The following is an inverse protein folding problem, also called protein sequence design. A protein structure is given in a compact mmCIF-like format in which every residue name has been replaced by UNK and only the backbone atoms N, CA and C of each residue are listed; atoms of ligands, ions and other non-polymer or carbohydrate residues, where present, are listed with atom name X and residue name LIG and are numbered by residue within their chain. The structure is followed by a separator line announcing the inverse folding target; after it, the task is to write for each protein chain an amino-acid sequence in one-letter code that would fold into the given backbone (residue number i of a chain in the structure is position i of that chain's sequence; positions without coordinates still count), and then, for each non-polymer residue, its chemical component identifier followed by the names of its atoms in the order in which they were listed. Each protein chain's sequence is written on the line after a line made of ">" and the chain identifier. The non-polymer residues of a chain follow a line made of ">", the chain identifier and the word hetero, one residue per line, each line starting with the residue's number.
data_IF_981738266835
#
_entry.id   IF_981738266835
#
_cell.length_a   1.000
_cell.length_b   1.000
_cell.length_c   1.000
_cell.angle_alpha   90.00
_cell.angle_beta   90.00
_cell.angle_gamma   90.00
#
_symmetry.space_group_name_H-M   'P 1'
#
loop_
_entity.id
_entity.type
_entity.pdbx_description
1 polymer ?
#
# COMPACT_ATOMS: atom_id res chain seq x y z
N UNK A 1 -77.36 -120.82 -34.80
CA UNK A 1 -76.06 -120.94 -35.34
C UNK A 1 -75.79 -119.28 -36.28
N UNK A 2 -77.13 -118.48 -36.84
CA UNK A 2 -76.89 -117.27 -37.45
C UNK A 2 -75.94 -116.41 -37.04
N UNK A 3 -77.04 -116.24 -35.83
CA UNK A 3 -76.55 -115.04 -35.24
C UNK A 3 -75.65 -114.79 -34.06
N UNK A 4 -74.86 -115.91 -34.11
CA UNK A 4 -73.66 -116.15 -33.84
C UNK A 4 -72.25 -115.44 -34.48
N UNK A 5 -72.73 -115.84 -36.35
CA UNK A 5 -72.00 -115.32 -37.38
C UNK A 5 -71.88 -113.68 -37.14
N UNK A 6 -73.03 -113.25 -37.53
CA UNK A 6 -73.47 -111.82 -37.11
C UNK A 6 -72.62 -111.15 -36.06
N UNK A 7 -72.36 -111.82 -35.32
CA UNK A 7 -71.83 -111.09 -33.65
C UNK A 7 -70.35 -111.39 -33.58
N UNK A 8 -69.75 -112.22 -34.92
CA UNK A 8 -68.35 -112.61 -34.53
C UNK A 8 -68.15 -111.68 -36.07
N UNK A 9 -69.14 -111.22 -36.80
CA UNK A 9 -68.44 -110.54 -38.24
C UNK A 9 -68.68 -108.81 -37.46
N UNK A 10 -69.93 -108.47 -37.01
CA UNK A 10 -69.35 -107.36 -36.05
C UNK A 10 -68.05 -106.51 -35.00
N UNK A 11 -67.90 -108.45 -34.23
CA UNK A 11 -66.73 -107.67 -33.44
C UNK A 11 -65.50 -107.63 -34.26
N UNK A 12 -65.05 -108.60 -35.51
CA UNK A 12 -64.34 -108.44 -36.27
C UNK A 12 -64.04 -107.57 -37.07
N UNK A 13 -64.93 -106.06 -37.65
CA UNK A 13 -64.95 -105.01 -37.38
C UNK A 13 -64.67 -104.22 -37.32
N UNK A 14 -65.61 -104.40 -35.88
CA UNK A 14 -65.10 -103.05 -34.50
C UNK A 14 -64.01 -103.52 -34.04
N UNK A 15 -63.45 -104.41 -33.87
CA UNK A 15 -61.52 -104.71 -33.58
C UNK A 15 -60.75 -104.19 -35.06
N UNK A 16 -61.03 -103.96 -36.28
CA UNK A 16 -60.52 -103.33 -37.35
C UNK A 16 -60.48 -101.62 -37.17
N UNK A 17 -61.71 -100.93 -36.66
CA UNK A 17 -61.87 -99.84 -36.67
C UNK A 17 -60.82 -99.61 -35.37
N UNK A 18 -61.17 -99.74 -34.03
CA UNK A 18 -59.95 -99.67 -33.56
C UNK A 18 -58.70 -99.98 -33.34
N UNK A 19 -58.35 -101.10 -34.19
CA UNK A 19 -56.87 -101.08 -34.53
C UNK A 19 -56.21 -100.04 -35.60
N UNK A 20 -57.24 -99.10 -36.68
CA UNK A 20 -56.46 -98.56 -37.08
C UNK A 20 -56.70 -96.98 -36.68
N UNK A 21 -57.35 -96.72 -35.60
CA UNK A 21 -57.80 -95.59 -34.23
C UNK A 21 -56.37 -95.93 -33.21
N UNK A 22 -55.85 -96.83 -32.71
CA UNK A 22 -55.20 -96.99 -32.35
C UNK A 22 -53.67 -96.72 -32.66
N UNK A 23 -53.77 -96.94 -34.18
CA UNK A 23 -52.39 -96.86 -34.96
C UNK A 23 -52.29 -95.05 -35.54
N UNK A 24 -53.49 -94.57 -35.68
CA UNK A 24 -53.53 -93.51 -35.81
C UNK A 24 -53.18 -92.59 -34.41
N UNK A 25 -53.42 -92.73 -33.54
CA UNK A 25 -52.65 -91.87 -32.10
C UNK A 25 -51.70 -92.16 -31.85
N UNK A 26 -50.98 -93.37 -31.69
CA UNK A 26 -49.69 -93.69 -32.09
C UNK A 26 -48.82 -93.50 -32.93
N UNK A 27 -49.33 -92.51 -34.23
CA UNK A 27 -48.46 -91.69 -35.23
C UNK A 27 -48.61 -90.37 -34.36
N UNK A 28 -50.01 -89.39 -34.47
CA UNK A 28 -49.95 -88.21 -33.39
C UNK A 28 -48.84 -88.52 -31.90
N UNK A 29 -48.53 -89.24 -31.35
CA UNK A 29 -47.88 -89.62 -30.16
C UNK A 29 -46.63 -89.31 -30.71
N UNK A 30 -46.16 -89.76 -31.55
CA UNK A 30 -44.85 -89.87 -31.80
C UNK A 30 -44.67 -88.22 -32.31
N UNK A 31 -45.70 -88.01 -33.12
CA UNK A 31 -45.90 -86.19 -34.23
C UNK A 31 -45.86 -85.17 -32.89
N UNK A 32 -46.47 -85.41 -31.89
CA UNK A 32 -46.22 -84.24 -30.85
C UNK A 32 -45.57 -84.43 -30.05
N UNK A 33 -44.91 -85.45 -29.71
CA UNK A 33 -43.32 -85.67 -29.18
C UNK A 33 -42.37 -85.24 -29.90
N UNK A 34 -42.32 -85.43 -31.08
CA UNK A 34 -41.44 -84.65 -31.81
C UNK A 34 -41.26 -82.85 -32.14
N UNK A 35 -42.66 -82.66 -31.91
CA UNK A 35 -43.27 -80.88 -31.76
C UNK A 35 -42.40 -80.83 -31.11
N UNK A 36 -42.80 -81.14 -29.20
CA UNK A 36 -42.46 -80.94 -28.17
C UNK A 36 -41.15 -80.89 -28.07
N UNK A 37 -40.57 -81.67 -28.44
CA UNK A 37 -38.72 -81.67 -28.69
C UNK A 37 -38.26 -80.52 -29.17
N UNK A 38 -39.15 -80.16 -30.71
CA UNK A 38 -38.86 -79.06 -31.30
C UNK A 38 -38.75 -77.61 -30.72
N UNK A 39 -40.05 -77.75 -29.83
CA UNK A 39 -40.48 -76.35 -29.06
C UNK A 39 -39.36 -76.12 -27.89
N UNK A 40 -39.19 -77.19 -27.19
CA UNK A 40 -38.24 -76.77 -25.92
C UNK A 40 -37.06 -76.51 -26.71
N UNK A 41 -36.45 -76.99 -27.83
CA UNK A 41 -35.28 -76.35 -28.73
C UNK A 41 -35.12 -75.41 -28.90
N UNK A 42 -36.16 -74.77 -29.61
CA UNK A 42 -36.26 -73.58 -29.81
C UNK A 42 -36.36 -72.32 -28.82
N UNK A 43 -37.35 -72.94 -27.85
CA UNK A 43 -37.37 -72.05 -26.35
C UNK A 43 -35.64 -71.84 -25.74
N UNK A 44 -35.26 -72.77 -25.98
CA UNK A 44 -33.82 -73.01 -25.18
C UNK A 44 -32.71 -72.00 -26.00
N UNK A 45 -33.20 -71.86 -27.34
CA UNK A 45 -32.40 -71.05 -28.31
C UNK A 45 -32.63 -69.55 -27.90
N UNK A 46 -33.96 -69.15 -27.52
CA UNK A 46 -34.28 -67.73 -27.41
C UNK A 46 -34.02 -67.40 -26.33
N UNK A 47 -34.87 -68.33 -25.16
CA UNK A 47 -33.51 -67.70 -23.41
C UNK A 47 -32.53 -67.44 -24.01
N UNK A 48 -31.40 -68.37 -24.79
CA UNK A 48 -29.78 -68.14 -24.61
C UNK A 48 -29.53 -66.36 -25.37
N UNK A 49 -30.55 -66.62 -26.59
CA UNK A 49 -30.44 -65.32 -27.46
C UNK A 49 -30.73 -64.34 -26.72
N UNK A 50 -32.37 -64.07 -26.13
CA UNK A 50 -32.49 -63.31 -24.60
C UNK A 50 -31.44 -62.96 -24.01
N UNK A 51 -30.57 -63.60 -23.24
CA UNK A 51 -29.75 -63.86 -22.12
C UNK A 51 -28.36 -62.99 -22.67
N UNK A 52 -27.91 -63.17 -24.06
CA UNK A 52 -26.88 -62.87 -24.79
C UNK A 52 -26.93 -60.87 -25.26
N UNK A 53 -28.54 -60.93 -25.75
CA UNK A 53 -28.83 -59.94 -25.69
C UNK A 53 -28.70 -58.76 -24.41
N UNK A 54 -29.22 -59.29 -23.54
CA UNK A 54 -28.90 -58.50 -23.01
C UNK A 54 -27.46 -58.01 -22.15
N UNK A 55 -26.79 -59.26 -22.13
CA UNK A 55 -25.17 -58.45 -21.78
C UNK A 55 -24.66 -58.00 -22.45
N UNK A 56 -25.02 -57.95 -24.15
CA UNK A 56 -24.78 -56.80 -24.98
C UNK A 56 -25.17 -55.63 -24.78
N UNK A 57 -26.42 -55.55 -24.68
CA UNK A 57 -26.75 -54.26 -24.17
C UNK A 57 -26.58 -53.40 -22.89
N UNK A 58 -25.80 -54.70 -21.78
CA UNK A 58 -24.94 -53.90 -20.33
C UNK A 58 -23.69 -53.30 -20.75
N UNK A 59 -22.86 -54.09 -21.92
CA UNK A 59 -21.65 -53.72 -22.42
C UNK A 59 -21.91 -52.90 -23.20
N UNK A 60 -22.73 -52.27 -24.23
CA UNK A 60 -23.03 -51.52 -24.87
C UNK A 60 -22.73 -50.06 -23.60
N UNK A 61 -24.02 -50.25 -22.77
CA UNK A 61 -23.79 -48.63 -22.13
C UNK A 61 -22.79 -48.69 -21.37
N UNK A 62 -22.09 -49.53 -20.73
CA UNK A 62 -20.58 -49.33 -20.24
C UNK A 62 -19.63 -48.65 -21.19
N UNK A 63 -19.51 -49.72 -22.68
CA UNK A 63 -18.59 -48.59 -23.95
C UNK A 63 -18.80 -47.45 -23.96
N UNK A 64 -20.31 -46.76 -23.57
CA UNK A 64 -20.82 -45.54 -23.85
C UNK A 64 -20.47 -44.57 -22.48
N UNK A 65 -20.40 -45.30 -21.10
CA UNK A 65 -19.80 -44.48 -20.36
C UNK A 65 -17.90 -44.67 -20.56
N UNK A 66 -17.86 -45.38 -20.88
CA UNK A 66 -15.96 -45.37 -21.23
C UNK A 66 -15.76 -43.96 -21.96
N UNK A 67 -16.74 -43.83 -23.48
CA UNK A 67 -16.65 -42.89 -24.53
C UNK A 67 -17.07 -41.38 -23.61
N UNK A 68 -17.75 -41.52 -23.12
CA UNK A 68 -17.87 -40.33 -22.29
C UNK A 68 -17.07 -39.58 -21.46
N UNK A 69 -16.50 -40.52 -20.92
CA UNK A 69 -15.40 -40.63 -19.61
C UNK A 69 -13.89 -40.18 -20.33
N UNK A 70 -13.88 -41.05 -21.38
CA UNK A 70 -12.19 -40.64 -22.53
C UNK A 70 -12.46 -39.03 -22.76
N UNK A 71 -14.18 -38.77 -23.15
CA UNK A 71 -13.93 -37.24 -24.04
C UNK A 71 -13.49 -36.04 -22.66
N UNK A 72 -14.24 -36.30 -21.28
CA UNK A 72 -13.93 -35.93 -20.83
C UNK A 72 -12.40 -35.13 -19.97
N UNK A 73 -11.49 -36.05 -19.95
CA UNK A 73 -10.27 -36.44 -20.06
C UNK A 73 -9.32 -36.32 -21.20
N UNK A 74 -9.85 -35.88 -22.50
CA UNK A 74 -9.20 -35.39 -23.14
C UNK A 74 -9.37 -33.61 -23.34
N UNK A 75 -11.31 -33.22 -22.88
CA UNK A 75 -10.67 -31.90 -22.45
C UNK A 75 -10.05 -31.42 -21.40
N UNK A 76 -10.35 -32.16 -19.86
CA UNK A 76 -9.21 -31.48 -19.06
C UNK A 76 -7.79 -31.78 -19.18
N UNK A 77 -7.27 -32.45 -20.20
CA UNK A 77 -5.84 -32.58 -20.80
C UNK A 77 -5.63 -31.43 -21.80
N UNK A 78 -6.52 -30.98 -22.40
CA UNK A 78 -6.57 -29.53 -23.52
C UNK A 78 -6.69 -28.25 -22.28
N UNK A 79 -7.49 -28.57 -21.52
CA UNK A 79 -6.96 -27.08 -20.06
C UNK A 79 -5.65 -26.91 -19.56
N UNK A 80 -5.44 -28.14 -19.49
CA UNK A 80 -4.16 -28.85 -18.42
C UNK A 80 -2.55 -28.03 -19.48
N UNK A 81 -2.88 -27.97 -20.95
CA UNK A 81 -1.72 -28.05 -21.67
C UNK A 81 -1.73 -26.39 -21.75
N UNK A 82 -3.13 -25.32 -21.95
CA UNK A 82 -3.33 -24.22 -22.09
C UNK A 82 -2.63 -23.61 -21.09
N UNK A 83 -2.77 -24.02 -19.62
CA UNK A 83 -3.02 -23.65 -18.60
C UNK A 83 -0.91 -23.93 -18.08
N UNK A 84 -0.33 -24.72 -18.92
CA UNK A 84 0.86 -24.89 -19.32
C UNK A 84 1.60 -23.84 -19.64
N UNK A 85 0.66 -23.63 -20.78
CA UNK A 85 1.39 -23.04 -22.02
C UNK A 85 1.94 -21.11 -21.24
N UNK A 86 0.68 -20.97 -20.38
CA UNK A 86 0.70 -19.72 -19.66
C UNK A 86 1.38 -19.48 -18.34
N UNK A 87 1.46 -20.59 -17.79
CA UNK A 87 2.59 -20.81 -16.70
C UNK A 87 4.30 -20.60 -17.52
N UNK A 88 4.37 -21.10 -18.78
CA UNK A 88 5.90 -21.12 -19.45
C UNK A 88 5.76 -19.41 -19.55
N UNK A 89 4.85 -18.54 -20.31
CA UNK A 89 4.68 -17.40 -20.71
C UNK A 89 4.72 -16.52 -19.50
N UNK A 90 4.56 -16.75 -17.81
CA UNK A 90 4.43 -16.30 -16.77
C UNK A 90 6.11 -16.20 -16.32
N UNK A 91 6.43 -17.59 -15.98
CA UNK A 91 8.30 -17.55 -15.94
C UNK A 91 9.30 -17.05 -16.61
N UNK A 92 8.54 -16.58 -17.92
CA UNK A 92 9.54 -15.93 -19.36
C UNK A 92 9.43 -14.54 -18.69
N UNK A 93 8.18 -13.93 -18.55
CA UNK A 93 7.73 -12.94 -18.28
C UNK A 93 8.53 -12.40 -16.85
N UNK A 94 8.43 -12.71 -15.90
CA UNK A 94 9.13 -13.00 -14.91
C UNK A 94 10.93 -12.94 -14.62
N UNK A 95 11.48 -13.76 -15.14
CA UNK A 95 12.77 -13.99 -15.97
C UNK A 95 13.44 -12.51 -15.86
N UNK A 96 12.20 -11.59 -17.25
CA UNK A 96 12.94 -10.66 -17.66
C UNK A 96 12.54 -9.52 -16.26
N UNK A 97 11.33 -9.28 -15.91
CA UNK A 97 11.37 -7.94 -15.22
C UNK A 97 12.13 -8.52 -13.88
N UNK A 98 13.02 -9.80 -13.82
CA UNK A 98 13.85 -9.67 -12.39
C UNK A 98 15.25 -9.53 -13.30
N UNK A 99 15.74 -9.53 -14.29
CA UNK A 99 17.09 -8.99 -15.17
C UNK A 99 16.89 -7.48 -15.10
N UNK A 100 15.05 -6.88 -15.64
CA UNK A 100 15.22 -5.35 -15.67
C UNK A 100 15.27 -4.84 -14.23
N UNK A 101 15.34 -5.84 -13.25
CA UNK A 101 15.43 -5.12 -11.61
C UNK A 101 16.63 -5.36 -11.22
N UNK A 102 17.08 -5.72 -11.99
CA UNK A 102 18.81 -6.13 -11.24
C UNK A 102 19.92 -5.23 -12.24
N UNK A 103 19.31 -4.89 -13.28
CA UNK A 103 20.03 -3.42 -14.14
C UNK A 103 19.42 -2.29 -13.21
N UNK A 104 18.39 -2.20 -12.71
CA UNK A 104 18.26 -0.62 -12.22
C UNK A 104 18.39 -0.88 -10.72
N UNK A 105 19.05 -1.85 -10.21
CA UNK A 105 19.72 -2.02 -8.98
C UNK A 105 21.31 -1.27 -9.03
N UNK A 106 21.73 -2.07 -10.16
CA UNK A 106 23.30 -1.60 -10.51
C UNK A 106 22.97 -0.19 -11.28
N UNK A 107 22.51 0.47 -11.60
CA UNK A 107 22.22 1.90 -11.79
C UNK A 107 21.89 2.75 -10.51
N UNK A 108 21.37 2.40 -9.17
CA UNK A 108 20.92 2.84 -8.20
C UNK A 108 22.37 2.71 -7.50
N UNK A 109 22.56 1.57 -7.52
CA UNK A 109 24.17 1.31 -6.70
C UNK A 109 25.48 2.28 -7.39
N UNK A 110 25.21 2.84 -8.98
CA UNK A 110 26.32 3.55 -9.42
C UNK A 110 25.91 5.26 -8.33
N UNK A 111 24.99 5.75 -8.92
CA UNK A 111 24.29 6.69 -8.31
C UNK A 111 24.62 7.12 -7.37
N UNK A 112 24.32 6.00 -5.98
CA UNK A 112 24.58 6.71 -4.77
C UNK A 112 25.78 6.13 -4.46
N UNK A 113 26.38 5.33 -5.06
CA UNK A 113 27.78 6.16 -5.30
C UNK A 113 28.87 7.43 -5.56
N UNK A 114 27.84 7.69 -6.34
CA UNK A 114 28.36 9.06 -7.27
C UNK A 114 27.55 10.39 -5.94
N UNK A 115 26.42 10.28 -5.89
CA UNK A 115 26.15 11.27 -4.98
C UNK A 115 26.95 11.05 -3.63
N UNK A 116 27.51 10.07 -2.88
CA UNK A 116 28.21 9.80 -1.85
C UNK A 116 29.73 10.92 -1.90
N UNK A 117 30.13 10.01 -3.67
CA UNK A 117 31.11 11.13 -3.72
C UNK A 117 31.39 12.77 -3.83
N UNK A 118 29.75 13.05 -4.41
CA UNK A 118 29.73 14.47 -4.59
C UNK A 118 29.49 15.19 -3.52
N UNK A 119 29.16 14.34 -2.50
CA UNK A 119 28.86 14.92 -0.68
C UNK A 119 30.10 14.89 0.24
N UNK A 120 31.02 14.16 -0.12
CA UNK A 120 32.04 14.23 0.03
C UNK A 120 32.85 15.09 -0.54
N UNK A 121 33.05 15.13 -1.51
CA UNK A 121 33.78 16.38 -2.22
C UNK A 121 33.57 17.92 -1.95
N UNK A 122 31.78 18.16 -1.89
CA UNK A 122 30.97 18.93 -1.49
C UNK A 122 31.81 19.32 -0.43
N UNK A 123 31.81 18.44 1.15
CA UNK A 123 32.08 18.61 2.31
C UNK A 123 33.53 18.97 2.75
N UNK A 124 34.86 18.66 1.83
CA UNK A 124 36.17 19.13 1.79
C UNK A 124 36.29 20.59 0.87
N UNK A 125 35.52 20.96 -0.12
CA UNK A 125 34.99 22.12 -0.49
C UNK A 125 34.45 23.05 1.13
N UNK A 126 33.62 22.79 1.63
CA UNK A 126 33.12 23.50 2.67
C UNK A 126 34.16 23.86 3.90
N UNK A 127 34.90 22.48 3.73
CA UNK A 127 36.17 22.59 5.22
C UNK A 127 37.44 23.08 4.69
N UNK A 128 37.38 23.61 3.39
CA UNK A 128 38.83 24.57 2.81
C UNK A 128 37.78 25.94 2.94
N UNK A 129 36.61 26.52 2.72
CA UNK A 129 36.15 27.84 2.50
C UNK A 129 36.15 28.16 4.12
N UNK A 130 35.72 27.25 4.96
CA UNK A 130 35.48 27.45 6.44
C UNK A 130 37.16 27.77 6.63
N UNK A 131 38.02 26.83 6.22
CA UNK A 131 39.79 27.38 6.81
C UNK A 131 40.24 28.84 6.46
N UNK A 132 39.70 29.20 4.89
CA UNK A 132 40.07 29.88 4.28
C UNK A 132 39.31 31.44 5.18
N UNK A 133 38.12 30.99 5.40
CA UNK A 133 37.10 32.36 6.37
C UNK A 133 37.88 32.48 7.47
N UNK A 134 37.75 31.10 8.68
CA UNK A 134 38.45 31.79 9.73
C UNK A 134 39.84 32.82 9.47
N UNK A 135 41.31 32.21 8.51
CA UNK A 135 42.33 32.90 8.68
C UNK A 135 41.96 34.64 8.01
N UNK A 136 41.36 34.43 7.17
CA UNK A 136 40.83 36.29 6.68
C UNK A 136 39.96 36.96 7.99
N UNK A 137 39.19 35.96 8.73
CA UNK A 137 38.61 36.58 10.15
C UNK A 137 39.82 36.97 11.34
N UNK A 138 41.08 36.28 10.91
CA UNK A 138 42.16 36.38 12.07
C UNK A 138 43.01 37.42 11.50
N UNK A 139 43.13 37.43 9.93
CA UNK A 139 44.06 38.68 9.87
C UNK A 139 42.70 40.07 10.00
N UNK A 140 41.67 40.12 9.69
CA UNK A 140 40.94 41.56 10.00
C UNK A 140 40.97 41.67 11.51
N UNK A 141 41.01 41.05 12.22
CA UNK A 141 40.91 40.98 13.92
C UNK A 141 42.44 41.83 14.27
N UNK A 142 43.23 41.03 13.71
CA UNK A 142 44.61 41.65 13.68
C UNK A 142 45.10 42.77 13.05
N UNK A 143 44.47 43.19 12.06
CA UNK A 143 44.22 44.52 11.22
C UNK A 143 43.37 45.73 11.93
N UNK A 144 42.25 45.56 12.79
CA UNK A 144 41.72 46.29 14.04
C UNK A 144 42.21 46.60 14.98
N UNK A 145 43.18 45.72 15.12
CA UNK A 145 43.92 45.91 17.06
C UNK A 145 45.15 47.05 15.91
N UNK A 146 45.36 46.89 15.01
CA UNK A 146 46.73 47.68 14.82
C UNK A 146 46.48 48.77 14.29
N UNK A 147 45.03 48.90 13.70
CA UNK A 147 44.56 49.95 13.11
C UNK A 147 43.79 51.29 14.64
N UNK A 148 43.65 50.56 15.55
CA UNK A 148 43.10 50.68 17.54
C UNK A 148 44.31 51.74 17.59
N UNK A 149 45.58 50.69 17.51
CA UNK A 149 46.58 51.19 18.27
C UNK A 149 47.95 52.42 17.57
N UNK A 150 47.41 52.35 15.90
CA UNK A 150 47.54 53.57 15.50
C UNK A 150 46.79 54.63 15.75
N UNK A 151 45.46 54.22 16.11
CA UNK A 151 44.86 55.36 16.57
C UNK A 151 44.84 56.01 17.46
N UNK A 152 45.36 55.58 19.01
CA UNK A 152 45.75 55.51 20.13
C UNK A 152 47.01 56.27 20.13
N UNK A 153 48.22 56.45 18.99
CA UNK A 153 49.50 56.70 18.88
C UNK A 153 49.20 58.05 18.17
N UNK A 154 48.38 57.90 17.40
CA UNK A 154 48.01 59.29 16.50
C UNK A 154 47.44 59.97 17.25
N UNK A 155 46.43 59.86 18.61
CA UNK A 155 45.93 61.00 19.68
C UNK A 155 46.88 61.01 20.83
N UNK A 156 48.07 60.44 20.75
CA UNK A 156 49.12 60.87 21.56
C UNK A 156 49.87 62.05 21.08
N UNK A 157 50.21 61.77 20.31
CA UNK A 157 51.08 62.78 19.05
C UNK A 157 49.74 64.15 18.61
N UNK A 158 48.85 63.96 18.35
CA UNK A 158 48.14 65.29 18.35
C UNK A 158 47.96 66.14 19.23
N UNK A 159 47.81 65.19 20.79
CA UNK A 159 47.71 65.78 22.16
C UNK A 159 49.08 66.75 22.32
N UNK A 160 50.22 66.37 21.88
CA UNK A 160 51.55 66.69 22.16
C UNK A 160 52.24 67.63 21.17
N UNK A 161 51.13 67.70 19.91
CA UNK A 161 51.29 69.02 19.08
C UNK A 161 50.30 69.96 19.65
N UNK A 162 49.66 70.01 20.32
CA UNK A 162 48.45 70.54 21.13
C UNK A 162 49.26 71.33 21.79
N UNK A 163 50.01 70.65 23.16
CA UNK A 163 50.92 71.09 24.43
C UNK A 163 51.73 72.00 23.20
N UNK A 164 52.78 71.50 22.53
CA UNK A 164 53.92 72.27 21.81
C UNK A 164 53.53 73.49 21.38
N UNK A 165 52.36 73.77 20.25
CA UNK A 165 51.54 74.73 20.30
C UNK A 165 51.59 75.99 21.20
N UNK A 166 51.00 75.23 22.37
CA UNK A 166 50.39 76.23 23.10
C UNK A 166 51.49 76.83 23.89
N UNK A 167 52.74 75.50 24.06
CA UNK A 167 53.72 76.45 24.74
C UNK A 167 54.70 77.55 23.63
N UNK A 168 54.32 77.01 22.10
CA UNK A 168 54.86 78.38 21.16
C UNK A 168 54.15 79.47 21.90
N UNK A 169 52.98 79.33 21.65
CA UNK A 169 52.41 80.48 21.73
C UNK A 169 52.02 81.25 23.68
N UNK A 170 52.35 80.59 24.16
CA UNK A 170 52.59 81.63 25.04
C UNK A 170 54.01 82.01 25.32
N UNK A 171 55.26 81.49 24.72
CA UNK A 171 56.23 82.35 24.38
C UNK A 171 56.40 83.44 23.66
N UNK A 172 55.45 83.41 22.52
CA UNK A 172 55.17 84.26 21.68
C UNK A 172 54.81 85.78 22.29
N UNK A 173 53.55 85.23 23.08
CA UNK A 173 52.87 86.23 23.84
C UNK A 173 53.73 86.92 24.84
N UNK A 174 54.76 86.19 25.52
CA UNK A 174 55.72 86.71 26.51
C UNK A 174 56.72 87.52 25.93
N UNK A 175 57.30 87.22 24.14
CA UNK A 175 58.37 88.05 23.85
C UNK A 175 57.48 89.53 23.43
N UNK A 176 55.86 88.96 22.79
CA UNK A 176 54.95 90.05 22.29
C UNK A 176 55.24 91.60 23.82
N UNK A 177 54.72 90.85 24.74
CA UNK A 177 54.60 91.79 26.01
C UNK A 177 55.72 92.02 26.50
N UNK A 178 57.14 91.77 26.65
CA UNK A 178 58.76 92.24 26.33
C UNK A 178 58.28 92.93 25.22
N UNK A 179 58.44 93.01 24.07
CA UNK A 179 58.52 93.76 22.96
C UNK A 179 57.55 95.14 23.22
N UNK A 180 56.41 94.98 23.83
CA UNK A 180 55.30 95.79 24.58
C UNK A 180 56.08 96.94 25.30
N UNK A 181 56.30 96.14 26.55
CA UNK A 181 57.15 96.76 27.71
C UNK A 181 58.37 97.77 27.12
N UNK A 182 59.05 97.23 25.89
CA UNK A 182 60.43 97.94 25.28
C UNK A 182 59.81 99.36 24.83
N UNK A 183 58.51 98.92 24.04
CA UNK A 183 58.21 99.99 23.05
C UNK A 183 57.26 101.11 24.12
N UNK A 184 56.53 101.07 24.82
CA UNK A 184 56.59 101.92 25.87
C UNK A 184 57.69 102.36 26.90
N UNK A 185 58.41 101.72 27.30
CA UNK A 185 59.59 102.38 27.61
C UNK A 185 60.59 103.32 26.62
N UNK A 186 60.48 102.87 25.45
CA UNK A 186 61.00 103.44 24.23
C UNK A 186 60.09 105.09 24.13
N UNK A 187 59.03 104.88 24.34
CA UNK A 187 57.76 106.25 24.31
C UNK A 187 57.96 107.13 25.58
N UNK A 188 58.22 106.59 26.82
CA UNK A 188 58.26 107.51 27.43
C UNK A 188 59.58 108.20 27.73
N UNK A 189 60.55 107.61 27.16
CA UNK A 189 61.68 108.51 26.46
C UNK A 189 61.69 109.48 25.37
N UNK A 190 61.07 109.37 24.62
CA UNK A 190 60.38 110.20 23.73
C UNK A 190 59.46 110.86 23.62
N UNK A 191 59.05 112.28 23.69
CA UNK A 191 58.49 113.20 23.90
C UNK A 191 58.79 114.78 24.29
N UNK A 192 58.68 115.81 23.44
CA UNK A 192 58.43 115.67 22.01
C UNK A 192 58.43 117.18 21.53
N UNK A 193 59.31 116.92 20.64
CA UNK A 193 59.68 118.12 19.17
C UNK A 193 59.48 117.79 18.09
N UNK A 194 58.59 118.28 17.46
CA UNK A 194 58.35 118.88 15.98
C UNK A 194 58.98 118.41 14.73
N UNK A 195 57.86 117.86 14.02
CA UNK A 195 57.44 118.33 12.90
C UNK A 195 57.80 118.42 11.49
N UNK A 196 56.44 117.90 10.49
CA UNK A 196 56.93 118.34 8.58
C UNK A 196 57.91 116.89 7.58
N UNK A 197 56.79 116.93 6.92
CA UNK A 197 56.99 116.64 5.75
C UNK A 197 57.89 115.85 5.13
N UNK A 198 57.65 114.69 4.56
CA UNK A 198 56.19 114.16 3.84
C UNK A 198 56.44 112.81 2.91
N UNK A 199 55.36 112.54 2.38
CA UNK A 199 55.59 112.01 0.92
C UNK A 199 56.07 110.61 0.37
N UNK A 200 55.58 109.45 0.82
CA UNK A 200 55.23 108.42 -0.07
C UNK A 200 53.96 107.97 0.53
N UNK A 201 52.95 107.46 -0.70
CA UNK A 201 51.81 107.02 -0.40
C UNK A 201 51.58 105.82 -1.85
N UNK A 202 51.96 104.70 -1.20
CA UNK A 202 52.04 103.54 -2.26
C UNK A 202 51.69 102.29 -1.52
N UNK A 203 50.42 101.52 -2.36
CA UNK A 203 50.57 100.18 -2.26
C UNK A 203 49.72 99.72 -1.53
N UNK A 204 48.30 100.45 -0.83
CA UNK A 204 47.61 99.48 -0.69
C UNK A 204 45.87 100.07 -1.11
N UNK A 205 45.42 98.83 -2.27
CA UNK A 205 44.30 98.50 -2.99
C UNK A 205 44.40 97.10 -4.21
N UNK A 206 43.70 96.35 -3.85
CA UNK A 206 42.55 95.65 -4.59
C UNK A 206 44.06 94.58 -5.37
N UNK A 207 43.22 92.96 -5.48
CA UNK A 207 42.94 92.43 -6.48
C UNK A 207 42.96 91.10 -5.61
N UNK A 208 41.68 90.00 -6.32
CA UNK A 208 40.74 89.80 -6.95
C UNK A 208 39.47 89.78 -6.05
N UNK A 209 38.39 90.71 -6.41
CA UNK A 209 37.09 89.81 -7.17
C UNK A 209 37.41 90.19 -8.72
N UNK A 210 36.11 89.80 -9.59
CA UNK A 210 34.82 89.15 -9.28
C UNK A 210 34.71 87.80 -10.10
N UNK A 211 33.95 87.33 -10.52
CA UNK A 211 32.95 87.40 -11.64
C UNK A 211 32.11 86.67 -11.80
N UNK A 212 30.50 86.70 -11.95
CA UNK A 212 29.77 87.99 -11.88
C UNK A 212 28.44 86.80 -11.56
N UNK A 213 26.76 87.29 -11.53
CA UNK A 213 25.85 88.15 -12.54
C UNK A 213 24.67 88.86 -12.35
N UNK A 214 24.16 89.77 -12.68
CA UNK A 214 23.13 90.57 -12.47
C UNK A 214 21.54 89.58 -13.16
N UNK A 215 20.43 89.98 -12.04
CA UNK A 215 20.22 91.14 -11.76
C UNK A 215 18.67 91.53 -11.03
N UNK A 216 17.88 92.55 -11.34
CA UNK A 216 17.24 93.29 -10.57
C UNK A 216 15.61 92.65 -10.87
N UNK A 217 14.88 92.47 -9.62
CA UNK A 217 13.41 93.71 -9.69
C UNK A 217 13.06 92.70 -8.61
N UNK A 218 12.88 93.15 -7.67
CA UNK A 218 12.26 92.99 -5.91
C UNK A 218 10.96 93.09 -5.69
N UNK A 219 9.63 93.15 -6.59
CA UNK A 219 8.29 93.13 -6.75
C UNK A 219 7.41 92.93 -7.85
N UNK A 220 7.10 91.36 -7.92
CA UNK A 220 5.80 90.52 -8.68
C UNK A 220 5.44 89.93 -7.59
N UNK A 221 4.11 90.29 -7.06
CA UNK A 221 3.00 89.99 -7.63
C UNK A 221 2.32 88.85 -8.16
N UNK A 222 1.17 87.92 -7.88
CA UNK A 222 0.42 86.63 -8.08
C UNK A 222 0.38 86.31 -9.27
N UNK A 223 0.58 86.00 -10.09
CA UNK A 223 -0.33 84.77 -10.96
C UNK A 223 0.85 83.62 -10.85
N UNK A 224 0.14 82.21 -11.38
CA UNK A 224 -0.94 81.35 -11.48
C UNK A 224 -0.66 80.48 -12.86
N UNK A 225 -0.89 79.37 -12.44
CA UNK A 225 -0.49 78.27 -13.13
C UNK A 225 -0.66 76.99 -13.14
N UNK A 226 -0.84 75.98 -13.38
CA UNK A 226 -0.44 74.41 -13.78
C UNK A 226 -0.36 73.39 -12.99
N UNK A 227 0.03 73.54 -11.65
CA UNK A 227 0.80 72.28 -10.94
C UNK A 227 -0.56 71.09 -10.35
N UNK A 228 -1.86 71.12 -10.67
CA UNK A 228 -2.66 70.25 -10.04
C UNK A 228 -3.01 69.13 -11.24
N UNK A 229 -3.36 69.67 -12.48
CA UNK A 229 -3.56 68.56 -13.48
C UNK A 229 -2.16 67.53 -13.60
N UNK A 230 -1.15 67.64 -13.90
CA UNK A 230 -0.51 66.69 -13.65
C UNK A 230 -0.14 66.38 -12.63
N UNK A 231 -0.14 66.58 -11.27
CA UNK A 231 -0.58 65.50 -10.56
C UNK A 231 -1.68 64.67 -10.36
N UNK A 232 -2.65 64.92 -10.83
CA UNK A 232 -4.00 64.11 -11.03
C UNK A 232 -3.98 63.33 -12.58
N UNK A 233 -3.31 63.51 -13.42
CA UNK A 233 -2.96 62.72 -14.57
C UNK A 233 -1.96 61.31 -13.66
N UNK A 234 -0.52 61.78 -13.03
CA UNK A 234 -0.17 61.16 -12.63
C UNK A 234 -0.67 60.22 -11.61
N UNK A 235 -1.83 60.72 -10.67
CA UNK A 235 -2.05 59.85 -9.75
C UNK A 235 -3.63 58.73 -10.33
N UNK A 236 -4.13 59.33 -11.77
CA UNK A 236 -5.43 58.04 -12.41
C UNK A 236 -4.01 57.55 -13.30
N UNK A 237 -2.89 57.72 -13.59
CA UNK A 237 -1.98 56.42 -14.04
C UNK A 237 -1.95 55.33 -12.97
N UNK A 238 -1.10 56.06 -12.16
CA UNK A 238 -1.22 55.17 -10.98
C UNK A 238 -2.63 54.25 -10.14
N UNK A 239 -3.67 55.03 -10.32
CA UNK A 239 -4.53 53.60 -10.16
C UNK A 239 -4.91 53.10 -11.41
N UNK A 240 -4.91 53.39 -12.91
CA UNK A 240 -5.15 52.88 -14.04
C UNK A 240 -3.99 51.45 -13.87
N UNK A 241 -3.04 51.94 -13.23
CA UNK A 241 -2.17 50.24 -12.89
C UNK A 241 -2.32 49.76 -11.73
N UNK A 242 -3.02 50.28 -10.94
CA UNK A 242 -3.53 49.28 -9.28
C UNK A 242 -4.67 48.15 -10.29
N UNK A 243 -5.19 49.13 -11.05
CA UNK A 243 -7.10 48.62 -11.28
C UNK A 243 -6.12 47.51 -12.66
N UNK A 244 -5.40 47.59 -13.15
CA UNK A 244 -4.76 46.25 -14.37
C UNK A 244 -4.02 45.46 -13.39
N UNK A 245 -3.09 45.39 -12.40
CA UNK A 245 -2.65 44.54 -11.81
C UNK A 245 -3.63 43.71 -10.57
N UNK A 246 -4.52 44.21 -10.35
CA UNK A 246 -5.99 43.82 -9.75
C UNK A 246 -6.70 42.99 -10.15
N UNK A 247 -6.89 43.80 -11.87
CA UNK A 247 -7.49 42.83 -12.46
C UNK A 247 -7.40 41.34 -13.25
N UNK A 248 -5.96 41.78 -13.86
CA UNK A 248 -5.04 40.42 -13.49
C UNK A 248 -4.97 39.24 -12.91
N UNK A 249 -4.76 39.65 -11.22
CA UNK A 249 -4.92 38.26 -10.19
C UNK A 249 -6.09 38.34 -9.70
N UNK A 250 -6.97 38.79 -10.04
CA UNK A 250 -8.44 38.14 -10.62
C UNK A 250 -8.76 37.51 -11.05
N UNK A 251 -8.41 37.43 -12.75
CA UNK A 251 -8.11 36.51 -13.66
C UNK A 251 -7.48 35.47 -13.66
N UNK A 252 -6.30 35.78 -12.91
CA UNK A 252 -5.31 34.50 -12.47
C UNK A 252 -6.22 33.45 -11.37
N UNK A 253 -6.49 34.25 -10.42
CA UNK A 253 -7.53 33.56 -9.41
C UNK A 253 -8.85 33.07 -9.95
N UNK A 254 -9.54 33.37 -11.39
CA UNK A 254 -10.49 33.00 -11.32
C UNK A 254 -10.12 31.45 -12.23
N UNK A 255 -9.18 31.89 -12.94
CA UNK A 255 -8.68 30.67 -13.98
C UNK A 255 -7.55 29.39 -13.02
N UNK A 256 -7.42 29.65 -11.70
CA UNK A 256 -7.36 28.71 -10.49
C UNK A 256 -8.31 28.19 -9.99
N UNK A 257 -9.40 28.46 -9.90
CA UNK A 257 -10.43 27.88 -8.92
C UNK A 257 -11.12 27.32 -10.66
N UNK A 258 -11.03 27.73 -11.54
CA UNK A 258 -11.61 26.62 -12.72
C UNK A 258 -10.69 25.77 -12.69
N UNK A 259 -9.39 25.98 -12.41
CA UNK A 259 -8.50 24.25 -12.30
C UNK A 259 -8.89 23.62 -11.23
N UNK A 260 -8.94 24.11 -10.14
CA UNK A 260 -9.28 23.96 -8.89
C UNK A 260 -10.66 22.62 -8.72
N UNK A 261 -11.45 22.93 -9.29
CA UNK A 261 -12.68 22.50 -9.73
C UNK A 261 -12.64 21.65 -10.94
N UNK A 262 -12.30 21.78 -11.80
CA UNK A 262 -11.71 20.45 -12.37
C UNK A 262 -10.71 19.17 -12.01
N UNK A 263 -10.13 19.66 -11.16
CA UNK A 263 -9.60 18.31 -10.17
C UNK A 263 -10.13 18.35 -9.29
N UNK A 264 -11.45 18.66 -8.69
CA UNK A 264 -12.87 18.17 -7.50
C UNK A 264 -13.26 17.21 -8.32
N UNK A 265 -13.81 17.75 -9.54
CA UNK A 265 -14.62 16.62 -10.42
C UNK A 265 -14.00 15.49 -10.88
N UNK A 266 -12.79 15.34 -11.09
CA UNK A 266 -11.76 14.49 -11.73
C UNK A 266 -11.76 13.20 -10.57
N UNK A 267 -11.54 14.32 -9.32
CA UNK A 267 -11.43 13.21 -8.11
C UNK A 267 -12.77 12.46 -7.41
N UNK A 268 -13.78 13.29 -7.70
CA UNK A 268 -14.84 12.29 -7.11
C UNK A 268 -15.18 11.27 -8.36
N UNK A 269 -15.14 11.51 -9.65
CA UNK A 269 -14.89 10.51 -10.79
C UNK A 269 -13.97 9.54 -10.04
N UNK A 270 -12.67 9.67 -10.21
CA UNK A 270 -11.92 8.66 -9.80
C UNK A 270 -12.09 8.07 -8.40
N UNK A 271 -13.06 8.14 -7.08
CA UNK A 271 -13.62 7.66 -6.30
C UNK A 271 -14.84 6.80 -6.30
N UNK A 272 -15.70 7.19 -7.46
CA UNK A 272 -16.81 7.03 -7.95
C UNK A 272 -16.34 5.30 -8.48
N UNK A 273 -15.34 5.78 -9.40
CA UNK A 273 -14.41 4.27 -9.98
C UNK A 273 -13.82 3.43 -8.91
N UNK A 274 -13.28 3.77 -7.88
CA UNK A 274 -12.78 3.04 -7.13
C UNK A 274 -13.68 2.10 -6.27
N UNK A 275 -14.81 3.10 -5.67
CA UNK A 275 -16.00 2.58 -5.01
C UNK A 275 -16.65 1.21 -5.74
N UNK A 276 -16.62 1.37 -7.44
CA UNK A 276 -17.33 0.72 -7.85
C UNK A 276 -16.72 -0.82 -8.08
N UNK A 277 -15.40 -0.67 -8.44
CA UNK A 277 -14.14 -1.62 -8.80
C UNK A 277 -14.04 -2.78 -7.13
N UNK A 278 -13.90 -2.06 -5.91
CA UNK A 278 -13.88 -2.39 -4.51
C UNK A 278 -15.11 -3.27 -4.77
N UNK A 279 -16.44 -2.98 -5.25
CA UNK A 279 -17.51 -3.66 -4.98
C UNK A 279 -17.55 -5.09 -5.85
N UNK A 280 -17.31 -4.96 -7.05
CA UNK A 280 -17.00 -5.64 -8.10
C UNK A 280 -15.69 -6.99 -7.64
N UNK A 281 -14.86 -6.25 -6.91
CA UNK A 281 -13.48 -7.10 -7.10
C UNK A 281 -14.50 -8.28 -5.31
N UNK A 282 -14.95 -7.40 -4.46
CA UNK A 282 -16.01 -8.40 -3.63
C UNK A 282 -17.27 -8.86 -4.09
N UNK A 283 -17.93 -8.93 -4.69
CA UNK A 283 -18.54 -9.44 -5.53
C UNK A 283 -18.28 -10.72 -5.95
N UNK A 284 -17.04 -10.54 -6.59
CA UNK A 284 -16.00 -11.70 -7.53
C UNK A 284 -15.80 -12.78 -6.30
N UNK A 285 -15.12 -12.12 -4.99
CA UNK A 285 -14.15 -13.05 -4.08
C UNK A 285 -15.84 -14.20 -3.76
N UNK A 286 -16.99 -13.25 -3.19
CA UNK A 286 -17.93 -13.63 -2.60
C UNK A 286 -18.50 -14.83 -3.49
N UNK A 287 -19.04 -14.57 -4.95
CA UNK A 287 -19.32 -15.92 -5.95
C UNK A 287 -17.92 -16.89 -5.88
N UNK A 288 -16.65 -16.90 -5.70
CA UNK A 288 -15.66 -18.05 -5.96
C UNK A 288 -15.93 -18.46 -4.36
N UNK A 289 -16.08 -17.96 -3.20
CA UNK A 289 -16.40 -18.37 -1.53
C UNK A 289 -18.15 -19.67 -2.05
N UNK A 290 -18.42 -19.21 -2.87
CA UNK A 290 -19.73 -19.38 -2.99
C UNK A 290 -19.89 -20.65 -3.83
N UNK A 291 -19.41 -20.64 -4.86
CA UNK A 291 -18.71 -21.65 -6.06
C UNK A 291 -18.15 -22.84 -5.13
N UNK A 292 -17.16 -22.57 -4.48
CA UNK A 292 -16.57 -23.80 -3.90
C UNK A 292 -16.82 -24.55 -2.26
N UNK A 293 -18.00 -23.40 -1.78
CA UNK A 293 -18.75 -24.23 -0.87
C UNK A 293 -20.11 -25.23 -1.60
N UNK A 294 -20.10 -24.80 -2.51
CA UNK A 294 -20.89 -25.63 -3.83
C UNK A 294 -20.36 -27.15 -4.57
N UNK A 295 -19.17 -26.52 -4.33
CA UNK A 295 -18.43 -28.17 -4.97
C UNK A 295 -18.03 -29.09 -3.75
N UNK A 296 -17.71 -28.44 -3.02
CA UNK A 296 -17.31 -29.55 -1.72
C UNK A 296 -19.01 -30.14 -0.97
N UNK A 297 -19.89 -29.21 -1.05
CA UNK A 297 -21.07 -30.08 -0.91
C UNK A 297 -21.80 -30.93 -1.46
N UNK A 298 -21.44 -30.83 -3.19
CA UNK A 298 -21.54 -31.99 -3.78
C UNK A 298 -21.05 -33.01 -3.97
N UNK A 299 -19.61 -32.91 -3.44
CA UNK A 299 -18.47 -33.95 -3.46
C UNK A 299 -19.21 -34.90 -2.26
N UNK A 300 -19.50 -34.21 -1.01
CA UNK A 300 -19.91 -34.99 0.17
C UNK A 300 -21.28 -35.67 0.02
N UNK A 301 -22.35 -35.27 -1.03
CA UNK A 301 -23.16 -35.35 -0.93
C UNK A 301 -22.72 -36.53 -2.13
N UNK A 302 -21.92 -36.83 -2.98
CA UNK A 302 -21.29 -37.73 -4.23
C UNK A 302 -20.85 -39.00 -3.22
N UNK A 303 -19.83 -38.70 -2.26
CA UNK A 303 -19.79 -39.50 -1.45
C UNK A 303 -20.74 -40.13 -0.26
N UNK A 304 -21.61 -39.40 -0.61
CA UNK A 304 -22.78 -40.40 0.81
C UNK A 304 -23.71 -41.13 -0.11
N UNK A 305 -24.00 -40.97 -1.30
CA UNK A 305 -24.22 -42.02 -2.31
C UNK A 305 -23.53 -43.01 -2.64
N UNK A 306 -22.35 -43.01 -2.77
CA UNK A 306 -21.22 -43.98 -2.77
C UNK A 306 -21.36 -44.85 -1.70
N UNK A 307 -21.48 -44.57 -0.50
CA UNK A 307 -21.41 -44.93 0.74
C UNK A 307 -22.52 -45.89 0.69
N UNK A 308 -23.72 -45.72 0.22
CA UNK A 308 -25.15 -45.99 0.00
C UNK A 308 -25.11 -46.94 -0.74
N UNK A 309 -24.35 -46.81 -2.22
CA UNK A 309 -24.21 -47.92 -2.79
C UNK A 309 -22.91 -49.17 -2.37
N UNK A 310 -22.20 -49.03 -1.35
CA UNK A 310 -21.13 -49.80 -1.13
C UNK A 310 -22.43 -50.58 0.30
N UNK A 311 -22.96 -49.91 0.86
CA UNK A 311 -22.78 -50.09 2.34
C UNK A 311 -24.61 -50.24 2.64
N UNK A 312 -25.33 -49.87 2.07
CA UNK A 312 -26.65 -49.72 2.26
C UNK A 312 -27.25 -48.46 3.21
N UNK A 313 -28.45 -48.20 3.23
CA UNK A 313 -28.70 -47.11 3.76
C UNK A 313 -28.45 -46.85 5.08
N UNK A 314 -28.63 -48.02 6.04
CA UNK A 314 -28.04 -47.63 7.29
C UNK A 314 -26.52 -47.33 7.71
N UNK A 315 -26.17 -47.54 6.88
CA UNK A 315 -24.58 -47.49 6.86
C UNK A 315 -24.39 -46.09 5.64
N UNK A 316 -25.15 -44.91 5.96
CA UNK A 316 -24.86 -43.66 5.45
C UNK A 316 -24.49 -42.47 6.51
N UNK A 317 -23.60 -42.14 6.52
CA UNK A 317 -23.11 -40.94 7.84
C UNK A 317 -23.75 -39.61 7.62
N UNK A 318 -25.24 -39.41 7.03
CA UNK A 318 -25.65 -38.80 6.73
C UNK A 318 -25.80 -37.70 8.67
N UNK A 319 -26.08 -38.04 9.35
CA UNK A 319 -25.84 -37.21 10.67
C UNK A 319 -24.75 -36.59 10.92
N UNK A 320 -23.91 -36.76 10.61
CA UNK A 320 -22.64 -36.47 10.62
C UNK A 320 -22.32 -35.28 9.87
N UNK A 321 -22.58 -35.12 8.58
CA UNK A 321 -22.99 -34.58 7.49
C UNK A 321 -23.58 -33.51 7.91
N UNK A 322 -25.03 -33.36 8.70
CA UNK A 322 -26.07 -32.54 8.94
C UNK A 322 -25.10 -32.00 10.35
N UNK A 323 -24.32 -32.62 11.21
CA UNK A 323 -24.09 -31.99 12.73
C UNK A 323 -23.07 -31.45 12.39
N UNK A 324 -21.70 -31.32 11.08
CA UNK A 324 -21.00 -30.54 10.61
C UNK A 324 -21.56 -29.29 10.21
N UNK A 325 -22.63 -29.40 9.49
CA UNK A 325 -23.03 -28.07 8.94
C UNK A 325 -23.71 -27.36 10.07
N UNK A 326 -24.31 -27.86 10.77
CA UNK A 326 -24.47 -27.03 12.33
C UNK A 326 -23.56 -26.13 12.84
N UNK A 327 -22.53 -27.21 13.21
CA UNK A 327 -21.25 -26.08 13.85
C UNK A 327 -20.63 -25.49 12.77
N UNK A 328 -20.29 -25.87 12.02
CA UNK A 328 -20.16 -24.91 10.64
C UNK A 328 -21.23 -23.52 10.19
N UNK A 329 -22.35 -23.82 10.57
CA UNK A 329 -23.15 -22.46 10.96
C UNK A 329 -22.88 -21.25 11.99
N UNK A 330 -23.06 -21.79 13.31
CA UNK A 330 -22.92 -21.81 14.49
C UNK A 330 -21.73 -21.22 14.38
N UNK A 331 -20.45 -21.54 14.20
CA UNK A 331 -19.26 -20.44 14.05
C UNK A 331 -19.67 -19.45 13.60
N UNK A 332 -20.07 -19.14 12.10
CA UNK A 332 -20.44 -18.60 11.54
C UNK A 332 -20.80 -17.32 11.97
N UNK A 333 -22.26 -17.96 13.11
CA UNK A 333 -23.05 -16.75 13.24
C UNK A 333 -22.19 -16.09 14.72
N UNK A 334 -21.49 -16.73 15.63
CA UNK A 334 -20.74 -16.61 16.68
C UNK A 334 -19.57 -15.10 15.88
N UNK A 335 -18.91 -15.37 14.46
CA UNK A 335 -17.87 -14.75 14.19
C UNK A 335 -18.78 -13.84 13.91
N UNK A 336 -19.77 -13.28 13.24
CA UNK A 336 -20.93 -12.36 12.19
C UNK A 336 -21.13 -11.32 14.02
N UNK A 337 -21.52 -11.88 15.08
CA UNK A 337 -21.52 -11.57 16.13
C UNK A 337 -20.37 -11.14 16.88
N UNK A 338 -19.15 -11.29 16.78
CA UNK A 338 -18.20 -10.43 17.34
C UNK A 338 -17.89 -9.29 16.11
N UNK A 339 -17.67 -9.66 14.75
CA UNK A 339 -17.89 -8.82 13.83
C UNK A 339 -18.73 -7.34 13.83
N UNK A 340 -20.65 -7.29 14.30
CA UNK A 340 -20.94 -6.51 15.17
C UNK A 340 -20.56 -5.68 15.99
N UNK A 341 -20.15 -6.45 17.17
CA UNK A 341 -19.55 -6.10 18.16
C UNK A 341 -18.16 -5.69 18.15
N UNK A 342 -17.42 -5.51 17.26
CA UNK A 342 -16.39 -4.82 16.63
C UNK A 342 -16.77 -3.22 15.89
N UNK A 343 -17.52 -3.88 14.93
CA UNK A 343 -18.07 -2.73 14.23
C UNK A 343 -19.40 -1.38 14.93
N UNK A 344 -20.00 -2.15 16.04
CA UNK A 344 -20.80 -1.11 17.17
C UNK A 344 -19.33 -0.03 18.08
N UNK A 345 -18.43 -0.86 18.32
CA UNK A 345 -17.74 -0.36 19.23
C UNK A 345 -16.78 0.70 18.94
N UNK A 346 -16.83 0.79 17.49
CA UNK A 346 -15.74 1.88 16.53
C UNK A 346 -16.60 2.63 16.74
N UNK A 347 -17.59 2.49 15.83
CA UNK A 347 -19.25 3.62 15.79
C UNK A 347 -19.39 4.09 17.04
N UNK A 348 -19.10 3.39 18.49
CA UNK A 348 -19.40 3.95 19.73
C UNK A 348 -18.23 5.02 19.84
N UNK A 349 -16.94 4.10 19.72
CA UNK A 349 -15.50 4.98 19.45
C UNK A 349 -15.96 6.65 19.13
N UNK A 350 -15.95 6.45 17.79
CA UNK A 350 -16.14 7.70 16.84
C UNK A 350 -16.86 8.52 17.01
N UNK A 351 -18.42 7.99 17.69
CA UNK A 351 -19.54 8.81 18.43
C UNK A 351 -19.01 10.04 19.82
N UNK A 352 -18.20 8.86 20.16
CA UNK A 352 -17.38 9.46 21.83
C UNK A 352 -16.69 10.71 21.07
N UNK A 353 -15.64 10.14 20.11
CA UNK A 353 -14.33 11.58 19.97
C UNK A 353 -15.47 12.32 18.73
N UNK A 354 -16.25 12.62 18.77
CA UNK A 354 -17.37 13.47 17.96
C UNK A 354 -17.83 14.08 18.88
N UNK A 355 -18.12 14.22 20.52
CA UNK A 355 -18.98 14.04 21.23
C UNK A 355 -18.21 15.37 22.09
N UNK A 356 -17.09 15.00 22.00
CA UNK A 356 -15.71 15.84 22.83
C UNK A 356 -15.79 17.38 22.27
N UNK A 357 -15.78 17.27 20.81
CA UNK A 357 -15.84 18.61 19.92
C UNK A 357 -16.80 19.28 19.67
N UNK A 358 -17.37 19.96 20.94
CA UNK A 358 -18.16 21.57 21.16
C UNK A 358 -18.21 21.96 20.76
N UNK A 359 -19.22 22.66 20.03
CA UNK A 359 -19.17 24.07 18.88
C UNK A 359 -19.25 25.09 19.01
N UNK A 360 -18.10 25.78 18.95
CA UNK A 360 -18.00 26.78 19.28
C UNK A 360 -16.31 27.25 18.41
N UNK A 361 -16.43 27.38 17.33
CA UNK A 361 -15.36 27.63 16.82
C UNK A 361 -15.15 27.49 15.33
N UNK A 362 -15.38 29.18 14.00
CA UNK A 362 -15.43 29.32 12.84
C UNK A 362 -14.16 28.73 12.03
N UNK A 363 -13.27 27.41 12.17
CA UNK A 363 -12.02 27.02 11.49
C UNK A 363 -12.30 25.71 10.74
N UNK A 364 -12.72 26.14 8.96
CA UNK A 364 -12.56 25.03 8.11
C UNK A 364 -11.33 25.08 7.39
N UNK A 365 -10.52 24.15 8.46
CA UNK A 365 -8.99 23.71 8.17
C UNK A 365 -9.09 22.27 9.14
N UNK A 366 -8.37 21.81 8.24
CA UNK A 366 -8.25 20.26 8.52
C UNK A 366 -8.92 18.97 7.64
N UNK A 367 -9.12 19.13 6.50
CA UNK A 367 -9.82 17.76 5.82
C UNK A 367 -8.51 16.86 5.23
N UNK A 368 -7.31 16.80 5.75
CA UNK A 368 -6.37 16.31 5.72
C UNK A 368 -5.44 16.03 7.05
N UNK A 369 -6.12 14.69 7.49
CA UNK A 369 -5.38 13.44 8.14
C UNK A 369 -6.13 12.02 8.34
N UNK A 370 -6.15 11.62 7.46
CA UNK A 370 -7.44 10.21 7.61
C UNK A 370 -6.19 9.32 7.03
N UNK A 371 -5.31 9.58 6.04
CA UNK A 371 -4.26 8.66 5.94
C UNK A 371 -3.67 7.97 7.29
N UNK A 372 -2.83 9.06 8.05
CA UNK A 372 -2.32 8.83 8.96
C UNK A 372 -3.26 7.51 10.29
N UNK A 373 -4.16 7.65 10.22
CA UNK A 373 -5.38 7.11 10.57
C UNK A 373 -5.39 4.98 10.10
N UNK A 374 -5.16 4.94 9.03
CA UNK A 374 -5.40 4.24 7.98
C UNK A 374 -3.92 3.14 8.07
N UNK A 375 -3.06 3.48 8.82
CA UNK A 375 -1.94 3.24 9.14
C UNK A 375 -1.97 2.34 10.05
N UNK A 376 -2.31 3.22 11.49
CA UNK A 376 -2.43 2.88 12.86
C UNK A 376 -3.50 1.33 12.68
N UNK A 377 -4.35 1.61 11.39
CA UNK A 377 -5.44 0.16 11.47
C UNK A 377 -5.01 -1.15 10.83
N UNK A 378 -4.66 -0.65 9.89
CA UNK A 378 -3.29 -1.95 9.29
C UNK A 378 -2.36 -2.37 10.12
N UNK A 379 -1.47 -1.99 10.89
CA UNK A 379 -0.82 -1.94 11.98
C UNK A 379 -1.59 -2.88 13.20
N UNK A 380 -2.70 -2.20 14.03
CA UNK A 380 -3.42 -3.03 15.03
C UNK A 380 -3.81 -4.05 14.31
N UNK A 381 -4.65 -4.50 13.13
CA UNK A 381 -5.24 -5.20 12.19
C UNK A 381 -3.90 -6.16 12.19
N UNK A 382 -2.83 -6.24 11.51
CA UNK A 382 -1.75 -6.98 11.53
C UNK A 382 -1.22 -7.61 12.95
N UNK A 383 -0.96 -6.70 13.92
CA UNK A 383 -0.75 -7.44 14.95
C UNK A 383 -1.97 -8.17 15.55
N UNK A 384 -3.25 -8.49 15.69
CA UNK A 384 -4.06 -9.26 15.65
C UNK A 384 -4.14 -10.38 15.38
N UNK A 385 -4.19 -10.07 14.45
CA UNK A 385 -3.74 -11.34 13.21
C UNK A 385 -2.72 -12.43 13.50
N UNK A 386 -1.46 -11.65 13.68
CA UNK A 386 -0.06 -12.52 14.41
C UNK A 386 -0.36 -12.78 16.22
N UNK A 387 -1.21 -12.30 16.81
CA UNK A 387 -1.78 -12.82 18.04
C UNK A 387 -2.77 -13.51 17.76
N UNK A 388 -3.53 -13.85 16.33
CA UNK A 388 -4.33 -15.19 16.39
C UNK A 388 -3.79 -16.22 16.02
N UNK A 389 -2.74 -16.19 14.91
CA UNK A 389 -1.53 -16.97 14.48
C UNK A 389 -0.77 -17.91 15.86
N UNK A 390 -0.24 -17.14 16.51
CA UNK A 390 0.45 -17.74 17.67
C UNK A 390 -0.48 -18.42 18.56
N UNK A 391 -1.32 -17.81 18.93
CA UNK A 391 -2.55 -18.65 20.11
C UNK A 391 -2.59 -19.84 19.33
N UNK A 392 -2.83 -19.85 17.93
CA UNK A 392 -3.21 -21.17 17.46
C UNK A 392 -2.24 -21.98 17.15
N UNK A 393 -1.11 -21.68 17.07
CA UNK A 393 0.17 -21.90 17.39
C UNK A 393 0.35 -22.95 18.86
N UNK A 394 0.18 -21.76 19.50
CA UNK A 394 0.21 -22.61 21.12
C UNK A 394 -0.73 -23.46 21.74
N UNK A 395 -2.32 -23.59 20.96
CA UNK A 395 -2.95 -24.50 20.90
C UNK A 395 -2.15 -26.01 20.16
N UNK A 396 -2.21 -26.27 19.34
CA UNK A 396 -1.21 -27.01 18.68
C UNK A 396 0.27 -27.41 19.59
N UNK A 397 1.07 -26.90 19.99
CA UNK A 397 1.92 -27.05 20.86
C UNK A 397 1.56 -27.89 21.99
N UNK A 398 0.66 -27.10 22.71
CA UNK A 398 0.03 -27.69 24.01
C UNK A 398 -0.90 -29.28 23.78
N UNK A 399 -1.89 -29.21 22.72
CA UNK A 399 -2.17 -30.52 22.32
C UNK A 399 -0.89 -31.60 22.22
N UNK A 400 0.12 -31.26 21.41
CA UNK A 400 1.57 -32.11 21.03
C UNK A 400 1.88 -32.54 21.93
N UNK A 401 1.93 -31.53 23.47
CA UNK A 401 2.49 -32.17 24.77
C UNK A 401 1.95 -33.09 25.20
N UNK A 402 -0.04 -32.63 25.61
CA UNK A 402 -0.71 -33.34 25.62
C UNK A 402 -0.76 -34.83 25.12
N UNK A 403 -0.60 -35.25 24.07
CA UNK A 403 -0.45 -36.63 23.44
C UNK A 403 1.08 -36.84 23.58
N UNK A 404 2.20 -36.73 23.75
CA UNK A 404 3.40 -37.21 24.18
C UNK A 404 3.02 -37.23 25.83
N UNK A 405 2.66 -36.38 26.70
CA UNK A 405 2.06 -37.10 28.19
C UNK A 405 1.87 -38.34 28.13
N UNK A 406 0.43 -38.30 27.48
CA UNK A 406 -0.30 -39.55 27.65
C UNK A 406 0.63 -40.99 26.93
N UNK A 407 1.61 -40.71 25.62
CA UNK A 407 2.55 -41.90 25.42
C UNK A 407 3.09 -42.39 26.38
N UNK A 408 3.89 -41.15 26.98
CA UNK A 408 5.05 -41.56 28.63
C UNK A 408 4.35 -42.13 29.42
N UNK A 409 3.05 -41.87 29.80
CA UNK A 409 2.20 -42.67 30.65
C UNK A 409 1.68 -44.36 30.36
N UNK A 410 1.88 -44.16 28.56
CA UNK A 410 1.48 -45.82 28.16
C UNK A 410 3.04 -46.43 28.46
N UNK A 411 4.02 -45.63 28.25
CA UNK A 411 5.33 -46.38 28.39
C UNK A 411 5.32 -46.71 29.62
N UNK A 412 5.44 -46.01 30.76
CA UNK A 412 5.47 -46.13 32.23
C UNK A 412 4.50 -47.47 32.57
N UNK A 413 3.50 -47.64 32.39
CA UNK A 413 2.73 -48.31 32.78
C UNK A 413 3.28 -49.85 31.80
N UNK A 414 3.21 -50.10 30.90
CA UNK A 414 4.40 -51.30 30.14
C UNK A 414 5.23 -51.38 30.84
N UNK A 415 6.41 -50.40 31.42
CA UNK A 415 7.43 -50.71 32.11
C UNK A 415 6.71 -51.57 33.06
N UNK A 416 6.04 -50.73 34.23
CA UNK A 416 5.61 -51.61 35.29
C UNK A 416 5.10 -52.69 35.36
N UNK A 417 4.37 -53.07 34.13
CA UNK A 417 4.15 -54.48 34.17
C UNK A 417 5.05 -55.22 33.45
N UNK A 418 6.24 -55.02 33.00
CA UNK A 418 7.17 -55.77 32.37
C UNK A 418 8.33 -56.39 33.13
N UNK A 419 8.17 -55.13 34.47
CA UNK A 419 8.88 -55.16 35.81
C UNK A 419 8.45 -55.83 37.14
N UNK A 420 7.06 -55.43 36.81
CA UNK A 420 6.27 -56.72 37.59
C UNK A 420 5.82 -58.13 37.29
N UNK A 421 6.13 -58.19 35.63
CA UNK A 421 6.42 -59.53 35.54
C UNK A 421 7.69 -60.39 35.64
N UNK A 422 8.49 -59.80 35.44
CA UNK A 422 10.37 -60.26 35.63
C UNK A 422 10.14 -60.46 37.14
N UNK A 423 10.02 -59.65 37.95
CA UNK A 423 9.95 -59.94 39.77
C UNK A 423 9.18 -61.15 40.13
N UNK A 424 7.74 -60.57 39.16
CA UNK A 424 7.27 -62.08 39.86
C UNK A 424 8.08 -63.74 39.36
N UNK A 425 8.09 -63.73 38.06
CA UNK A 425 8.88 -64.67 37.54
C UNK A 425 10.16 -65.00 38.16
N UNK A 426 10.82 -64.14 39.00
CA UNK A 426 12.30 -64.42 39.64
C UNK A 426 11.85 -64.72 41.00
N UNK A 427 10.57 -64.35 41.40
CA UNK A 427 10.17 -64.86 43.00
C UNK A 427 9.75 -66.55 42.77
N UNK A 428 9.17 -66.81 41.72
CA UNK A 428 9.10 -68.29 41.59
C UNK A 428 9.79 -69.29 41.52
N UNK A 429 11.37 -68.94 40.68
CA UNK A 429 12.43 -69.40 40.68
C UNK A 429 13.33 -69.42 42.01
N UNK A 430 13.30 -68.71 42.48
CA UNK A 430 13.77 -68.76 44.17
C UNK A 430 12.86 -69.61 45.39
N UNK A 431 11.59 -69.63 44.69
CA UNK A 431 10.94 -70.89 45.54
C UNK A 431 10.80 -72.30 45.15
N UNK A 432 11.42 -72.97 44.07
CA UNK A 432 11.83 -73.74 43.75
C UNK A 432 12.98 -74.11 43.13
N UNK A 433 13.72 -73.91 44.84
CA UNK A 433 14.66 -74.44 45.01
C UNK A 433 15.22 -74.64 46.84
#
# INVERSE_FOLDING_TARGET
>A
MIQCQVRQWLARRRLRELKIEARSVGHLQKLNKGLENKIISLQQKLDFMTAENGRLWIISAEADKMRAEMANLDTERCLLLAAKAEAENLAAKLKLLEASRKEEASKNDKLENELQNLKDELKIEHEETATKLNALNIELSNLRVRYNDLTKQKKLVDAELLKERNRCLASEQEISQMREQLLANANLLASPALSRTGSVRINQRNLNQPLLITGPNGKIITVGGDNNEINEVVLILKQQHIISVLRSKVEQSSRENDRLKSIIDANMLIESLDKRTAMRTFEAQRLQELELAYTKLKEEMERLVEEKIRNGSEAMNFRSLVEKILEENDRRREEAIELRAILAGRFERRAQASSLSRPDSDQWSGVYSDDSLFSDMDDEISLERHCRQLKLHVQTLTQTIVERNAEIERLENRLNEVTFSRVSESFMQVRLI
#
